data_IF_991859365983
#
_entry.id   IF_991859365983
#
_cell.length_a   1.000
_cell.length_b   1.000
_cell.length_c   1.000
_cell.angle_alpha   90.00
_cell.angle_beta   90.00
_cell.angle_gamma   90.00
#
_symmetry.space_group_name_H-M   'P 1'
#
loop_
_entity.id
_entity.type
_entity.pdbx_description
1 polymer ?
#
# COMPACT_ATOMS: atom_id res chain seq x y z
N UNK A 1 11.89 -20.47 -17.81
CA UNK A 1 10.81 -20.74 -18.24
C UNK A 1 10.13 -20.36 -19.63
N UNK A 2 9.10 -21.08 -20.26
CA UNK A 2 8.72 -21.62 -21.17
C UNK A 2 8.66 -19.74 -22.34
N UNK A 3 7.85 -19.12 -21.56
CA UNK A 3 7.80 -17.68 -21.97
C UNK A 3 9.60 -17.18 -22.59
N UNK A 4 10.51 -17.06 -21.98
CA UNK A 4 11.91 -17.02 -22.83
C UNK A 4 11.95 -18.13 -23.65
N UNK A 5 11.90 -18.96 -23.80
CA UNK A 5 12.24 -19.44 -24.84
C UNK A 5 11.69 -19.49 -25.97
N UNK A 6 10.39 -19.15 -25.84
CA UNK A 6 9.04 -18.62 -26.91
C UNK A 6 9.42 -17.56 -27.28
N UNK A 7 10.52 -16.70 -27.04
CA UNK A 7 10.29 -14.94 -27.02
C UNK A 7 9.35 -14.44 -26.59
N UNK A 8 8.49 -14.72 -25.90
CA UNK A 8 6.93 -14.05 -25.65
C UNK A 8 7.74 -12.61 -24.28
N UNK A 9 8.53 -13.42 -23.46
CA UNK A 9 9.04 -12.21 -23.08
C UNK A 9 10.92 -11.92 -23.56
N UNK A 10 11.07 -11.18 -24.49
CA UNK A 10 11.94 -10.50 -25.03
C UNK A 10 13.03 -9.36 -24.58
N UNK A 11 12.50 -8.53 -24.03
CA UNK A 11 13.17 -7.34 -23.80
C UNK A 11 13.28 -7.23 -21.93
N UNK A 12 14.74 -6.69 -21.97
CA UNK A 12 14.61 -6.47 -20.24
C UNK A 12 15.57 -5.16 -20.07
N UNK A 13 16.07 -4.62 -18.97
CA UNK A 13 16.33 -3.89 -18.66
C UNK A 13 16.88 -4.48 -17.10
N UNK A 14 18.08 -4.19 -16.56
CA UNK A 14 19.21 -4.03 -15.76
C UNK A 14 18.76 -5.77 -15.66
N UNK A 15 18.15 -6.73 -16.49
CA UNK A 15 18.44 -7.89 -15.85
C UNK A 15 20.12 -8.63 -14.91
N UNK A 16 20.86 -8.59 -16.01
CA UNK A 16 22.18 -8.82 -15.31
C UNK A 16 22.64 -8.40 -14.46
N UNK A 17 22.33 -6.98 -14.21
CA UNK A 17 22.38 -6.32 -12.67
C UNK A 17 21.90 -7.09 -11.55
N UNK A 18 20.43 -7.72 -11.58
CA UNK A 18 19.77 -8.26 -10.57
C UNK A 18 20.44 -9.73 -10.49
N UNK A 19 20.95 -10.44 -11.74
CA UNK A 19 21.48 -11.70 -10.97
C UNK A 19 22.72 -11.86 -10.71
N UNK A 20 23.65 -10.52 -10.97
CA UNK A 20 25.16 -10.65 -9.92
C UNK A 20 24.45 -10.42 -8.94
N UNK A 21 23.69 -9.56 -8.60
CA UNK A 21 23.65 -8.98 -7.17
C UNK A 21 22.69 -10.42 -6.28
N UNK A 22 21.77 -11.36 -7.37
CA UNK A 22 21.36 -12.66 -6.59
C UNK A 22 22.50 -13.53 -6.44
N UNK A 23 23.71 -13.84 -7.12
CA UNK A 23 24.64 -14.56 -7.17
C UNK A 23 25.47 -14.04 -5.84
N UNK A 24 25.09 -12.57 -5.59
CA UNK A 24 26.53 -12.13 -4.05
C UNK A 24 25.27 -12.47 -3.14
N UNK A 25 24.19 -13.00 -3.12
CA UNK A 25 23.58 -13.35 -1.98
C UNK A 25 22.42 -12.15 -1.31
N UNK A 26 22.57 -11.53 -2.50
CA UNK A 26 21.31 -10.07 -1.90
C UNK A 26 20.12 -10.79 -2.60
N UNK A 27 19.22 -10.22 -1.75
CA UNK A 27 17.93 -10.26 -1.98
C UNK A 27 17.13 -8.60 -2.72
N UNK A 28 16.32 -9.53 -3.72
CA UNK A 28 15.43 -8.64 -4.41
C UNK A 28 13.77 -9.24 -4.25
N UNK A 29 13.35 -7.94 -4.66
CA UNK A 29 11.25 -8.35 -4.61
C UNK A 29 11.23 -8.32 -5.96
N UNK A 30 10.05 -9.01 -6.37
CA UNK A 30 9.00 -8.74 -7.54
C UNK A 30 8.37 -7.87 -7.15
N UNK A 31 7.73 -6.88 -8.26
CA UNK A 31 6.48 -6.00 -8.29
C UNK A 31 5.84 -6.53 -9.76
N UNK A 32 4.83 -5.76 -9.12
CA UNK A 32 3.39 -6.22 -10.60
C UNK A 32 2.50 -5.28 -10.01
N UNK A 33 2.25 -4.50 -11.23
CA UNK A 33 0.89 -3.86 -10.66
C UNK A 33 -0.70 -5.03 -11.60
N UNK A 34 -1.75 -4.48 -11.42
CA UNK A 34 -2.95 -4.98 -12.82
C UNK A 34 -3.99 -4.17 -11.41
N UNK A 35 -4.56 -3.23 -12.64
CA UNK A 35 -6.03 -2.97 -12.71
C UNK A 35 -7.40 -3.67 -12.09
N UNK A 36 -7.72 -3.31 -10.97
CA UNK A 36 -8.42 -4.64 -10.03
C UNK A 36 -8.79 -5.66 -10.43
N UNK A 37 -8.02 -6.39 -9.82
CA UNK A 37 -8.10 -8.26 -9.89
C UNK A 37 -7.46 -8.98 -8.93
N UNK A 38 -7.26 -8.93 -7.73
CA UNK A 38 -6.83 -9.69 -6.72
C UNK A 38 -5.65 -10.11 -6.21
N UNK A 39 -4.54 -10.28 -5.46
CA UNK A 39 -3.66 -11.15 -4.87
C UNK A 39 -1.89 -10.08 -5.57
N UNK A 40 -1.04 -9.62 -4.51
CA UNK A 40 0.14 -8.60 -4.24
C UNK A 40 0.74 -8.37 -5.69
N UNK A 41 -0.38 -7.65 -5.74
CA UNK A 41 -0.66 -6.69 -7.50
C UNK A 41 -1.07 -5.04 -6.52
N UNK A 42 -0.39 -3.89 -7.02
CA UNK A 42 -0.72 -2.32 -6.82
C UNK A 42 -2.01 -3.10 -7.53
N UNK A 43 -3.31 -2.62 -7.45
CA UNK A 43 -4.76 -2.25 -7.46
C UNK A 43 -4.68 -1.18 -7.23
N UNK A 44 -4.55 -0.45 -9.14
CA UNK A 44 -4.97 0.68 -9.89
C UNK A 44 -6.71 0.85 -9.71
N UNK A 45 -7.24 0.77 -8.68
CA UNK A 45 -8.67 0.97 -8.71
C UNK A 45 -9.09 2.79 -9.20
N UNK A 46 -7.98 3.32 -8.43
CA UNK A 46 -8.03 5.08 -8.49
C UNK A 46 -7.58 5.10 -9.83
N UNK A 47 -6.92 4.32 -10.86
CA UNK A 47 -6.52 4.71 -12.25
C UNK A 47 -8.10 5.06 -13.61
N UNK A 48 -8.67 3.86 -12.64
CA UNK A 48 -9.64 3.39 -13.72
C UNK A 48 -10.93 4.40 -13.29
N UNK A 49 -10.77 4.84 -12.33
CA UNK A 49 -11.76 6.18 -11.22
C UNK A 49 -11.55 7.04 -12.13
N UNK A 50 -10.65 7.70 -12.12
CA UNK A 50 -9.82 9.01 -12.56
C UNK A 50 -10.03 9.13 -14.12
N UNK A 51 -10.04 8.05 -14.79
CA UNK A 51 -10.68 8.02 -16.36
C UNK A 51 -12.15 7.83 -16.78
N UNK A 52 -13.10 7.70 -15.55
CA UNK A 52 -14.37 7.38 -15.90
C UNK A 52 -15.27 8.48 -14.82
N UNK A 53 -16.54 8.89 -15.74
CA UNK A 53 -17.58 9.81 -14.83
C UNK A 53 -18.21 8.55 -13.56
N UNK A 54 -18.26 9.05 -12.51
CA UNK A 54 -18.43 8.22 -11.53
C UNK A 54 -19.31 9.00 -10.79
N UNK A 55 -20.24 8.39 -10.31
CA UNK A 55 -21.45 8.66 -9.07
C UNK A 55 -20.61 8.76 -7.33
N UNK A 56 -21.08 9.52 -6.47
CA UNK A 56 -21.03 10.34 -5.84
C UNK A 56 -20.83 9.33 -4.42
N UNK A 57 -21.84 8.45 -4.57
CA UNK A 57 -21.53 7.12 -3.78
C UNK A 57 -19.94 5.66 -3.66
N UNK A 58 -19.96 6.25 -4.85
CA UNK A 58 -19.32 5.41 -5.59
C UNK A 58 -17.73 5.97 -4.77
N UNK A 59 -17.74 7.52 -5.38
CA UNK A 59 -16.54 8.16 -4.84
C UNK A 59 -16.23 8.23 -3.60
N UNK A 60 -17.08 7.86 -2.40
CA UNK A 60 -16.65 7.50 -1.08
C UNK A 60 -15.90 6.03 -0.87
N UNK A 61 -16.27 5.46 -1.42
CA UNK A 61 -15.62 3.90 -1.46
C UNK A 61 -14.72 3.84 -1.81
N UNK A 62 -14.00 5.12 -3.24
CA UNK A 62 -12.78 4.89 -3.70
C UNK A 62 -11.89 5.85 -3.23
N UNK A 63 -12.21 6.54 -1.97
CA UNK A 63 -11.89 7.36 -1.26
C UNK A 63 -11.08 6.78 -0.67
N UNK A 64 -12.07 6.02 0.37
CA UNK A 64 -11.53 4.91 1.49
C UNK A 64 -10.25 3.71 0.78
N UNK A 65 -10.20 3.18 -0.47
CA UNK A 65 -9.96 2.19 -1.12
C UNK A 65 -8.39 2.88 -1.37
N UNK A 66 -8.08 4.41 -1.64
CA UNK A 66 -7.00 5.19 -2.25
C UNK A 66 -6.21 5.28 -1.31
N UNK A 67 -7.08 5.47 0.20
CA UNK A 67 -6.37 5.62 1.52
C UNK A 67 -5.81 4.36 1.75
N UNK A 68 -6.22 3.26 1.64
CA UNK A 68 -5.87 1.69 2.08
C UNK A 68 -4.55 1.64 1.21
N UNK A 69 -4.60 1.82 0.00
CA UNK A 69 -3.58 1.87 -0.79
C UNK A 69 -2.16 2.72 -0.69
N UNK A 70 -2.29 4.08 -0.27
CA UNK A 70 -1.75 5.14 0.03
C UNK A 70 -0.98 4.98 1.38
N UNK A 71 -1.73 4.00 2.59
CA UNK A 71 -1.46 3.70 3.19
C UNK A 71 0.03 2.67 3.77
N UNK A 72 -0.35 1.73 2.62
CA UNK A 72 -0.14 0.79 2.62
C UNK A 72 1.79 0.86 1.76
N UNK A 73 1.59 2.02 0.93
CA UNK A 73 2.82 1.80 -0.04
C UNK A 73 3.59 3.17 0.89
N UNK A 74 2.69 3.61 1.80
CA UNK A 74 3.51 5.13 2.55
C UNK A 74 3.98 6.17 2.15
N UNK A 75 3.66 7.00 2.49
CA UNK A 75 3.28 8.63 1.79
C UNK A 75 4.53 8.96 1.67
N UNK A 76 6.11 8.26 2.02
CA UNK A 76 7.19 8.75 2.20
C UNK A 76 7.77 8.92 0.81
N UNK A 77 7.58 7.84 0.10
CA UNK A 77 8.37 7.53 -1.28
C UNK A 77 7.29 8.45 -2.22
N UNK A 78 5.72 8.53 -2.37
CA UNK A 78 4.96 9.46 -3.26
C UNK A 78 5.84 10.46 -2.92
N UNK A 79 5.56 11.42 -1.92
CA UNK A 79 5.81 12.48 -1.79
C UNK A 79 7.38 13.03 -2.52
N UNK A 80 8.74 12.00 -2.20
CA UNK A 80 9.67 11.89 -2.70
C UNK A 80 9.94 12.38 -4.63
N UNK A 81 8.88 11.10 -4.49
CA UNK A 81 8.72 10.67 -6.32
C UNK A 81 7.79 12.21 -7.01
N UNK A 82 6.96 12.67 -6.23
CA UNK A 82 6.41 14.13 -6.27
C UNK A 82 7.26 15.15 -6.84
N UNK A 83 7.82 15.39 -5.60
CA UNK A 83 9.01 16.25 -5.76
C UNK A 83 10.10 16.24 -6.61
N UNK A 84 10.01 15.08 -7.12
CA UNK A 84 11.04 14.91 -8.36
C UNK A 84 10.63 15.36 -9.02
N UNK A 85 9.38 15.17 -9.55
CA UNK A 85 9.00 15.14 -11.03
C UNK A 85 7.87 16.53 -11.07
N UNK A 86 7.77 17.06 -12.41
CA UNK A 86 7.67 18.44 -12.27
C UNK A 86 6.07 18.29 -13.16
N UNK A 87 5.30 19.29 -13.38
CA UNK A 87 3.71 19.04 -13.80
C UNK A 87 4.28 18.83 -15.63
N UNK A 88 5.35 19.82 -15.94
CA UNK A 88 5.62 19.80 -17.48
C UNK A 88 6.09 18.41 -17.91
N UNK A 89 7.21 17.39 -16.74
CA UNK A 89 6.79 16.29 -17.10
C UNK A 89 5.63 15.03 -17.41
N UNK A 90 5.29 15.69 -16.79
CA UNK A 90 3.74 14.25 -16.83
C UNK A 90 2.85 14.62 -17.84
N UNK A 91 2.89 16.25 -18.68
CA UNK A 91 2.19 16.23 -19.77
C UNK A 91 3.05 15.64 -20.79
N UNK A 92 4.18 15.74 -20.56
CA UNK A 92 4.80 15.49 -22.14
C UNK A 92 4.75 13.92 -22.04
N UNK A 93 4.82 13.07 -20.33
CA UNK A 93 4.96 11.62 -20.76
C UNK A 93 3.55 11.10 -20.97
N UNK A 94 2.93 11.83 -20.67
CA UNK A 94 0.93 11.05 -20.45
C UNK A 94 0.20 11.90 -20.76
N UNK A 95 0.14 12.71 -21.44
CA UNK A 95 -0.39 13.79 -22.02
C UNK A 95 -1.65 14.66 -21.08
N UNK A 96 -1.14 14.92 -19.69
CA UNK A 96 -2.27 15.45 -19.04
C UNK A 96 -2.27 17.33 -19.66
N UNK A 97 -3.29 17.54 -18.94
CA UNK A 97 -3.73 18.88 -19.13
C UNK A 97 -3.88 19.60 -18.15
N UNK A 98 -4.07 21.36 -18.24
CA UNK A 98 -4.77 21.71 -17.01
C UNK A 98 -5.68 21.67 -16.45
N UNK A 99 -6.99 20.84 -17.00
CA UNK A 99 -8.04 20.92 -16.97
C UNK A 99 -7.89 19.34 -16.28
N UNK A 100 -7.09 18.47 -16.09
CA UNK A 100 -7.07 17.32 -15.64
C UNK A 100 -7.12 17.90 -13.69
N UNK A 101 -8.18 16.84 -12.95
CA UNK A 101 -7.95 17.10 -11.94
C UNK A 101 -6.60 16.43 -10.98
N UNK A 102 -6.49 16.74 -9.78
CA UNK A 102 -4.92 16.56 -9.47
C UNK A 102 -4.49 15.53 -9.28
N UNK A 103 -5.50 14.15 -8.86
CA UNK A 103 -5.53 12.95 -8.21
C UNK A 103 -4.84 12.39 -9.46
N UNK A 104 -5.63 12.60 -10.92
CA UNK A 104 -4.52 11.97 -12.11
C UNK A 104 -3.33 12.62 -12.35
N UNK A 105 -3.10 13.48 -11.99
CA UNK A 105 -1.46 14.13 -12.55
C UNK A 105 -0.48 13.38 -11.03
N UNK A 106 -1.00 13.29 -10.29
CA UNK A 106 -0.37 13.06 -9.34
C UNK A 106 -0.60 11.24 -9.18
N UNK A 107 -1.00 10.66 -10.28
CA UNK A 107 -1.57 9.04 -9.66
C UNK A 107 0.40 8.42 -9.85
N UNK A 108 1.13 8.88 -11.04
CA UNK A 108 1.97 8.46 -11.21
C UNK A 108 3.25 8.42 -10.51
N UNK A 109 3.14 9.04 -9.61
CA UNK A 109 3.97 8.64 -8.36
C UNK A 109 3.15 7.71 -7.37
N UNK A 110 2.09 7.31 -7.04
CA UNK A 110 1.35 6.42 -6.66
C UNK A 110 1.99 4.80 -7.56
N UNK A 111 1.87 4.82 -8.71
CA UNK A 111 2.37 3.49 -9.39
C UNK A 111 4.32 3.31 -9.08
N UNK A 112 4.91 4.48 -8.95
CA UNK A 112 6.46 4.56 -8.93
C UNK A 112 6.69 4.16 -7.56
N UNK A 113 5.85 4.41 -6.58
CA UNK A 113 6.42 4.46 -4.99
C UNK A 113 6.59 2.67 -4.90
N UNK A 114 5.80 1.79 -4.98
CA UNK A 114 6.40 0.22 -4.94
C UNK A 114 7.60 -0.27 -5.55
N UNK A 115 7.92 0.70 -6.30
CA UNK A 115 9.09 -0.09 -7.06
C UNK A 115 10.55 0.46 -5.99
N UNK A 116 10.54 0.99 -5.18
CA UNK A 116 11.39 1.17 -3.66
C UNK A 116 10.64 0.16 -2.47
N UNK A 117 11.97 -0.50 -2.18
CA UNK A 117 11.51 -1.47 -0.93
C UNK A 117 11.17 -0.71 0.38
N UNK A 118 11.60 0.44 0.35
CA UNK A 118 11.43 0.94 1.64
C UNK A 118 9.61 1.59 1.51
N UNK A 119 8.94 1.42 0.74
CA UNK A 119 7.51 1.46 0.54
C UNK A 119 7.06 0.34 1.48
N UNK A 120 7.76 -0.63 1.67
CA UNK A 120 7.04 -2.03 2.26
C UNK A 120 7.93 -2.13 3.56
N UNK A 121 8.07 -1.23 4.42
CA UNK A 121 8.51 -1.36 6.11
C UNK A 121 8.28 -2.72 6.50
N UNK A 122 7.17 -2.82 6.65
CA UNK A 122 6.47 -4.12 7.14
C UNK A 122 6.93 -5.59 6.73
N UNK A 123 7.40 -5.20 5.76
CA UNK A 123 7.87 -6.51 4.83
C UNK A 123 8.93 -6.36 4.60
N UNK A 124 9.84 -5.92 4.64
CA UNK A 124 11.39 -5.39 4.45
C UNK A 124 11.83 -5.03 5.65
N UNK A 125 11.52 -4.37 6.67
CA UNK A 125 12.25 -3.73 8.13
C UNK A 125 12.28 -4.69 9.05
N UNK A 126 13.11 -5.10 9.15
CA UNK A 126 13.04 -6.11 10.12
C UNK A 126 12.46 -5.72 11.78
N UNK A 127 12.68 -4.41 11.94
CA UNK A 127 12.79 -4.06 13.59
C UNK A 127 10.63 -3.85 13.36
N UNK A 128 10.21 -3.56 12.50
CA UNK A 128 9.05 -3.40 12.41
C UNK A 128 8.60 -4.68 12.67
N UNK A 129 8.61 -5.64 11.63
CA UNK A 129 8.37 -6.81 11.69
C UNK A 129 8.40 -8.02 13.03
N UNK A 130 8.99 -7.55 14.02
CA UNK A 130 9.86 -8.14 15.02
C UNK A 130 8.64 -7.49 15.99
N UNK A 131 8.34 -6.32 16.32
CA UNK A 131 7.91 -5.30 17.03
C UNK A 131 6.03 -6.11 16.72
N UNK A 132 5.76 -6.26 15.91
CA UNK A 132 4.51 -6.30 15.01
C UNK A 132 4.14 -8.11 15.98
N UNK A 133 5.43 -8.92 15.55
CA UNK A 133 5.41 -10.56 15.97
C UNK A 133 5.18 -10.39 17.15
N UNK A 134 6.20 -9.33 18.34
CA UNK A 134 6.21 -9.43 19.88
C UNK A 134 4.24 -8.71 20.24
N UNK A 135 4.06 -7.81 19.20
CA UNK A 135 2.90 -7.17 20.31
C UNK A 135 1.53 -7.87 19.85
N UNK A 136 1.40 -8.46 18.67
CA UNK A 136 0.66 -8.75 17.99
C UNK A 136 -0.86 -10.28 18.80
N UNK A 137 0.12 -11.14 19.78
CA UNK A 137 -0.36 -11.89 20.56
C UNK A 137 -1.27 -10.96 21.73
N UNK A 138 -0.54 -9.47 22.03
CA UNK A 138 -1.32 -8.95 23.43
C UNK A 138 -2.70 -8.71 22.85
N UNK A 139 -2.37 -7.99 21.78
CA UNK A 139 -3.68 -7.37 21.11
C UNK A 139 -4.54 -8.15 20.78
N UNK A 140 -4.66 -9.51 20.22
CA UNK A 140 -5.76 -10.38 20.30
C UNK A 140 -5.73 -10.89 21.28
N UNK A 141 -5.08 -10.92 22.91
CA UNK A 141 -5.69 -10.76 24.01
C UNK A 141 -6.60 -10.10 24.37
N UNK A 142 -6.23 -8.73 24.13
CA UNK A 142 -6.88 -7.40 25.06
C UNK A 142 -8.21 -7.45 23.84
N UNK A 143 -8.12 -7.67 22.32
CA UNK A 143 -9.64 -7.68 21.69
C UNK A 143 -10.29 -8.97 22.16
N UNK A 144 -10.22 -9.89 22.57
CA UNK A 144 -11.05 -11.07 23.10
C UNK A 144 -11.53 -10.44 24.50
N UNK A 145 -10.30 -10.25 25.39
CA UNK A 145 -10.73 -9.68 26.45
C UNK A 145 -11.68 -8.51 26.57
N UNK A 146 -11.70 -7.61 25.61
CA UNK A 146 -12.75 -6.69 25.60
C UNK A 146 -13.95 -7.51 24.92
N UNK A 147 -14.19 -8.61 24.46
CA UNK A 147 -15.36 -8.78 23.57
C UNK A 147 -16.43 -9.69 24.49
N UNK A 148 -15.30 -10.13 25.29
CA UNK A 148 -16.07 -10.89 26.60
C UNK A 148 -16.54 -9.38 27.61
N UNK A 149 -16.25 -8.26 27.90
CA UNK A 149 -16.99 -7.20 28.48
C UNK A 149 -18.53 -6.79 28.13
N UNK A 150 -19.46 -7.61 28.81
CA UNK A 150 -20.69 -7.24 28.36
C UNK A 150 -21.64 -6.41 29.21
N UNK A 151 -22.32 -5.49 29.00
CA UNK A 151 -22.80 -4.58 29.64
C UNK A 151 -23.22 -4.92 31.06
N UNK A 152 -23.47 -5.88 31.29
CA UNK A 152 -23.53 -6.34 33.15
C UNK A 152 -22.54 -6.39 33.44
N UNK A 153 -21.12 -6.83 33.32
CA UNK A 153 -19.94 -6.43 33.44
C UNK A 153 -19.35 -4.95 33.50
N UNK A 154 -19.98 -4.25 32.64
CA UNK A 154 -19.54 -2.75 32.71
C UNK A 154 -20.11 -1.84 33.92
N UNK A 155 -21.33 -1.89 33.98
CA UNK A 155 -22.44 -1.92 34.97
C UNK A 155 -22.01 -1.99 36.53
N UNK A 156 -21.92 -3.67 36.79
CA UNK A 156 -21.24 -3.82 37.93
C UNK A 156 -19.69 -2.99 37.94
N UNK A 157 -18.69 -2.84 37.38
CA UNK A 157 -17.55 -1.78 37.56
C UNK A 157 -17.98 -1.09 38.33
N UNK A 158 -18.92 0.07 37.25
CA UNK A 158 -19.57 1.05 37.66
C UNK A 158 -20.23 1.67 39.03
N UNK A 159 -20.51 0.13 39.52
CA UNK A 159 -21.10 0.45 41.02
C UNK A 159 -20.33 0.56 41.92
N UNK A 160 -20.95 1.85 42.88
CA UNK A 160 -19.76 1.82 44.06
C UNK A 160 -19.54 0.83 45.25
N UNK A 161 -18.74 0.67 45.42
CA UNK A 161 -18.47 -0.25 46.57
C UNK A 161 -17.99 0.40 47.71
N UNK A 162 -19.16 0.31 48.97
CA UNK A 162 -18.62 0.22 50.08
C UNK A 162 -17.08 -0.18 50.37
N UNK A 163 -16.21 0.57 51.40
CA UNK A 163 -14.82 0.53 51.45
C UNK A 163 -15.28 -0.29 52.77
N UNK A 164 -14.74 -1.36 53.06
CA UNK A 164 -14.90 -2.04 54.66
C UNK A 164 -14.00 -1.39 55.41
N UNK A 165 -14.61 -0.47 56.43
CA UNK A 165 -13.11 0.09 57.35
C UNK A 165 -13.02 -1.09 58.45
#
# INVERSE_FOLDING_TARGET
HHFLRRGIFFSHRDFHSILNLHEQGKKFYLYTGRGPSSEIIQLTDDEKVLWRDIKIEDARGMAFNNAKDIIAVGFDNMVRIQKCVTFNQVKGIFGFGDSDIIGKITFPSIEAAPAFSTSFPFIFDKKIKLAIDTITPFIVEYQRRRADVTEEVREAFFKIRQIKL
#
